data_IF_725794136983
#
_entry.id   IF_725794136983
#
_cell.length_a   1.000
_cell.length_b   1.000
_cell.length_c   1.000
_cell.angle_alpha   90.00
_cell.angle_beta   90.00
_cell.angle_gamma   90.00
#
_symmetry.space_group_name_H-M   'P 1'
#
loop_
_entity.id
_entity.type
_entity.pdbx_description
1 polymer ?
#
# COMPACT_ATOMS: atom_id res chain seq x y z
N UNK A 1 10.80 0.14 1.21
CA UNK A 1 9.44 -0.61 1.04
C UNK A 1 9.59 -0.87 -0.28
N UNK A 2 9.50 -1.53 -1.11
CA UNK A 2 8.79 -1.58 -3.04
C UNK A 2 9.96 -1.29 -3.66
N UNK A 3 9.40 -1.16 -5.11
CA UNK A 3 10.94 -0.73 -6.29
C UNK A 3 10.99 0.87 -6.11
N UNK A 4 12.40 0.92 -6.68
CA UNK A 4 12.40 2.37 -7.13
C UNK A 4 11.71 2.58 -7.88
N UNK A 5 11.71 4.22 -8.14
CA UNK A 5 11.18 4.80 -8.65
C UNK A 5 11.28 4.51 -10.67
N UNK A 6 12.12 4.45 -10.50
CA UNK A 6 12.56 4.07 -11.97
C UNK A 6 12.36 2.84 -12.28
N UNK A 7 12.13 1.78 -11.50
CA UNK A 7 11.94 0.44 -12.08
C UNK A 7 10.21 0.74 -11.98
N UNK A 8 9.30 1.75 -11.19
CA UNK A 8 7.89 1.81 -11.60
C UNK A 8 8.09 2.40 -12.46
N UNK A 9 8.61 3.30 -13.14
CA UNK A 9 8.00 4.05 -14.20
C UNK A 9 8.70 2.97 -15.29
N UNK A 10 9.72 2.16 -15.43
CA UNK A 10 9.31 1.10 -15.99
C UNK A 10 8.28 0.29 -16.43
N UNK A 11 7.52 0.05 -14.95
CA UNK A 11 6.72 -0.93 -15.03
C UNK A 11 5.37 -0.28 -15.63
N UNK A 12 5.02 1.08 -15.56
CA UNK A 12 4.07 1.79 -15.75
C UNK A 12 4.25 2.27 -17.40
N UNK A 13 5.18 2.47 -18.07
CA UNK A 13 5.55 2.68 -19.53
C UNK A 13 4.14 1.63 -20.39
N UNK A 14 4.06 2.78 -21.17
CA UNK A 14 2.89 2.33 -22.16
C UNK A 14 1.08 2.07 -21.05
N UNK A 15 0.73 2.33 -20.05
CA UNK A 15 0.10 2.20 -19.31
C UNK A 15 -0.99 3.61 -19.61
N UNK A 16 -2.21 3.48 -19.99
CA UNK A 16 -2.73 4.81 -19.75
C UNK A 16 -3.67 4.50 -18.66
N UNK A 17 -3.60 6.05 -17.70
CA UNK A 17 -4.31 6.10 -16.30
C UNK A 17 -5.67 6.49 -16.67
N UNK A 18 -6.49 5.26 -16.85
CA UNK A 18 -8.06 5.55 -17.32
C UNK A 18 -8.50 6.17 -15.68
N UNK A 19 -9.41 7.31 -15.50
CA UNK A 19 -9.85 7.42 -14.69
C UNK A 19 -11.17 6.38 -14.00
N UNK A 20 -11.01 5.67 -13.33
CA UNK A 20 -12.26 4.81 -12.43
C UNK A 20 -12.76 5.11 -11.29
N UNK A 21 -12.04 5.86 -9.93
CA UNK A 21 -12.68 6.68 -9.29
C UNK A 21 -12.86 8.26 -9.01
N UNK A 22 -12.95 8.72 -8.13
CA UNK A 22 -12.93 10.73 -8.44
C UNK A 22 -11.36 10.66 -7.84
N UNK A 23 -10.69 10.08 -7.21
CA UNK A 23 -9.55 10.10 -6.83
C UNK A 23 -8.09 9.24 -7.56
N UNK A 24 -8.71 8.89 -8.39
CA UNK A 24 -7.40 7.82 -9.78
C UNK A 24 -6.36 8.85 -10.17
N UNK A 25 -5.13 8.61 -10.05
CA UNK A 25 -4.03 8.90 -10.43
C UNK A 25 -4.34 9.39 -11.56
N UNK A 26 -3.91 10.77 -12.35
CA UNK A 26 -3.94 10.84 -13.72
C UNK A 26 -2.63 10.96 -14.71
N UNK A 27 -1.52 10.41 -13.69
CA UNK A 27 -0.52 10.24 -14.01
C UNK A 27 0.56 9.81 -13.52
N UNK A 28 1.85 9.36 -13.97
CA UNK A 28 3.17 8.64 -12.95
C UNK A 28 3.32 9.41 -11.35
N UNK A 29 3.43 11.15 -12.07
CA UNK A 29 4.30 12.01 -11.18
C UNK A 29 2.87 11.95 -9.98
N UNK A 30 1.58 11.69 -9.90
CA UNK A 30 1.04 11.64 -8.91
C UNK A 30 0.84 10.45 -8.47
N UNK A 31 0.98 9.40 -9.35
CA UNK A 31 1.19 7.84 -8.70
C UNK A 31 2.52 7.94 -7.91
N UNK A 32 3.69 8.15 -8.21
CA UNK A 32 4.73 8.38 -7.27
C UNK A 32 5.03 9.35 -6.27
N UNK A 33 3.81 10.50 -6.33
CA UNK A 33 4.15 11.00 -4.93
C UNK A 33 3.04 10.21 -3.80
N UNK A 34 2.22 9.73 -4.59
CA UNK A 34 1.44 8.94 -2.97
C UNK A 34 2.46 7.62 -2.74
N UNK A 35 3.30 7.11 -4.06
CA UNK A 35 3.84 5.91 -3.47
C UNK A 35 5.51 6.41 -2.69
N UNK A 36 5.61 7.38 -2.25
CA UNK A 36 6.29 8.20 -1.74
C UNK A 36 6.02 8.50 -0.23
N UNK A 37 4.59 8.62 -0.43
CA UNK A 37 3.92 8.51 1.24
C UNK A 37 3.73 7.39 1.39
N UNK A 38 2.96 6.43 1.30
CA UNK A 38 2.80 4.99 1.22
C UNK A 38 4.58 4.39 1.95
N UNK A 39 5.27 5.32 1.12
CA UNK A 39 6.92 4.29 2.05
C UNK A 39 7.09 5.15 3.21
N UNK A 40 6.61 6.37 3.16
CA UNK A 40 6.64 7.06 4.66
C UNK A 40 6.03 6.88 5.62
N UNK A 41 4.62 6.42 5.41
CA UNK A 41 3.39 5.77 6.52
C UNK A 41 3.85 4.59 6.50
N UNK A 42 4.11 3.76 5.84
CA UNK A 42 4.66 2.12 5.78
C UNK A 42 3.47 1.39 5.52
N UNK A 43 2.50 1.94 4.51
CA UNK A 43 1.15 1.50 4.52
C UNK A 43 0.56 2.45 3.45
N UNK A 44 -0.24 1.42 2.43
CA UNK A 44 -0.54 2.08 1.12
C UNK A 44 -2.60 2.31 1.22
N UNK A 45 -2.95 3.23 1.37
CA UNK A 45 -4.35 4.03 0.83
C UNK A 45 -4.90 3.76 -1.01
N UNK A 46 -5.65 3.34 -0.61
CA UNK A 46 -7.10 3.50 -2.14
C UNK A 46 -7.61 4.48 -1.15
N UNK A 47 -7.79 5.77 -1.79
CA UNK A 47 -9.04 6.66 -1.36
C UNK A 47 -9.43 6.92 -2.32
N UNK A 48 -10.72 5.95 -2.80
CA UNK A 48 -11.30 5.85 -3.76
C UNK A 48 -10.82 6.10 -5.36
N UNK A 49 -9.52 5.81 -5.63
CA UNK A 49 -8.87 5.65 -6.85
C UNK A 49 -9.21 4.50 -7.70
N UNK A 50 -9.64 3.65 -7.10
CA UNK A 50 -10.03 2.33 -8.24
C UNK A 50 -12.03 2.16 -8.21
N UNK A 51 -12.38 2.82 -7.33
CA UNK A 51 -13.97 2.61 -7.33
C UNK A 51 -14.60 3.66 -6.26
N UNK A 52 -15.57 4.40 -6.71
CA UNK A 52 -16.06 5.43 -5.65
C UNK A 52 -16.86 4.77 -4.46
N UNK A 53 -16.53 5.28 -3.79
CA UNK A 53 -17.41 4.77 -2.01
C UNK A 53 -16.63 3.79 -1.66
N UNK A 54 -15.26 3.31 -2.01
CA UNK A 54 -14.65 2.08 -1.42
C UNK A 54 -13.15 2.87 -0.51
N UNK A 55 -13.18 2.91 0.05
CA UNK A 55 -11.94 2.71 0.63
C UNK A 55 -10.87 1.73 0.72
N UNK A 56 -9.67 1.20 0.50
CA UNK A 56 -8.90 0.73 0.68
C UNK A 56 -7.92 0.59 1.35
N UNK A 57 -6.88 0.01 2.33
CA UNK A 57 -5.82 -0.27 3.42
C UNK A 57 -4.71 -1.46 3.35
N UNK A 58 -3.79 -1.36 2.70
CA UNK A 58 -3.13 -2.58 2.52
C UNK A 58 -1.53 -2.45 2.89
N UNK A 59 -0.87 -2.97 3.29
CA UNK A 59 0.51 -3.64 3.90
C UNK A 59 1.56 -4.64 3.80
N UNK A 60 2.78 -3.96 3.64
CA UNK A 60 3.32 -5.22 2.81
C UNK A 60 3.87 -6.36 3.94
N UNK A 61 4.12 -7.26 3.22
CA UNK A 61 4.04 -8.98 3.54
C UNK A 61 5.88 -8.95 3.52
N UNK A 62 6.90 -9.10 4.25
CA UNK A 62 8.40 -9.18 4.48
C UNK A 62 8.57 -10.57 4.46
N UNK A 63 9.94 -11.30 3.85
CA UNK A 63 10.11 -12.26 3.89
C UNK A 63 11.46 -12.44 5.05
N UNK A 64 11.87 -13.58 5.38
CA UNK A 64 13.17 -13.51 5.79
C UNK A 64 14.51 -13.03 5.22
N UNK A 65 14.50 -12.43 4.46
CA UNK A 65 15.61 -11.42 3.88
C UNK A 65 15.14 -9.94 3.82
N UNK A 66 13.76 -9.28 4.32
CA UNK A 66 13.44 -8.11 4.30
C UNK A 66 12.67 -7.73 3.12
N UNK A 67 12.74 -8.75 2.06
CA UNK A 67 11.77 -8.53 0.91
C UNK A 67 10.79 -8.22 0.99
N UNK A 68 10.00 -7.07 0.36
CA UNK A 68 8.21 -7.69 0.09
C UNK A 68 8.03 -8.45 -0.54
N UNK A 69 7.52 -9.20 -0.67
CA UNK A 69 6.72 -10.84 -1.29
C UNK A 69 5.33 -10.88 -1.84
N UNK A 70 5.01 -10.10 -0.46
CA UNK A 70 3.46 -9.84 -0.86
C UNK A 70 3.00 -8.37 -0.26
N UNK A 71 1.38 -8.66 -0.41
CA UNK A 71 0.83 -7.52 0.30
C UNK A 71 -0.78 -8.06 1.44
N UNK A 72 -1.01 -7.22 2.13
CA UNK A 72 -2.89 -7.75 2.40
C UNK A 72 -3.05 -6.34 2.78
N UNK A 73 -4.37 -5.97 2.24
CA UNK A 73 -5.12 -5.43 2.02
C UNK A 73 -7.10 -5.37 2.96
N UNK A 74 -7.75 -4.30 2.88
CA UNK A 74 -8.59 -4.52 3.62
C UNK A 74 -9.47 -3.28 3.21
N UNK A 75 -10.66 -3.66 2.20
CA UNK A 75 -11.97 -2.70 1.78
C UNK A 75 -12.89 -2.38 2.87
N UNK A 76 -13.43 -1.01 2.33
CA UNK A 76 -14.80 -0.98 3.01
C UNK A 76 -15.71 0.29 2.58
N UNK A 77 -17.03 0.20 2.42
CA UNK A 77 -17.76 0.87 1.75
C UNK A 77 -18.16 2.12 2.82
N UNK A 78 -17.48 3.47 2.29
CA UNK A 78 -17.71 4.54 2.73
C UNK A 78 -19.42 4.81 3.60
N UNK A 79 -20.02 4.75 2.58
CA UNK A 79 -21.24 4.99 3.28
C UNK A 79 -22.13 3.92 4.37
N UNK A 80 -21.82 2.58 3.98
CA UNK A 80 -21.85 1.36 4.80
C UNK A 80 -21.31 1.42 5.93
N UNK A 81 -20.40 1.78 6.34
CA UNK A 81 -18.97 1.89 7.20
C UNK A 81 -18.68 2.88 7.58
N UNK A 82 -18.89 4.69 7.76
CA UNK A 82 -18.37 5.39 8.02
C UNK A 82 -17.48 5.60 9.52
N UNK A 83 -17.51 4.67 10.32
CA UNK A 83 -16.30 5.07 11.48
C UNK A 83 -15.27 4.06 11.32
N UNK A 84 -14.79 3.49 9.99
CA UNK A 84 -14.04 3.04 9.27
C UNK A 84 -12.93 4.20 8.87
N UNK A 85 -12.41 4.28 9.13
CA UNK A 85 -11.17 5.42 8.63
C UNK A 85 -9.75 4.64 8.53
N UNK A 86 -9.11 5.37 7.54
CA UNK A 86 -7.71 4.95 6.78
C UNK A 86 -7.02 4.57 8.70
N UNK A 87 -6.96 5.96 9.61
CA UNK A 87 -5.96 5.87 10.80
C UNK A 87 -6.90 4.61 11.30
N UNK A 88 -7.40 4.30 11.43
CA UNK A 88 -8.53 3.45 12.04
C UNK A 88 -7.40 1.90 11.80
N UNK A 89 -7.94 1.66 10.97
CA UNK A 89 -7.90 0.55 9.44
C UNK A 89 -6.69 0.31 9.93
N UNK A 90 -5.26 0.96 9.25
CA UNK A 90 -4.10 0.82 8.88
C UNK A 90 -3.51 -0.03 9.81
N UNK A 91 -3.27 0.24 11.52
CA UNK A 91 -2.69 -0.10 12.74
C UNK A 91 -2.75 -1.65 12.26
N UNK A 92 -4.35 -2.16 11.64
CA UNK A 92 -4.32 -3.70 12.52
C UNK A 92 -3.99 -4.09 10.95
N UNK A 93 -4.47 -3.87 9.60
CA UNK A 93 -3.46 -4.67 8.89
C UNK A 93 -2.28 -4.45 8.73
N UNK A 94 -1.58 -3.18 9.51
CA UNK A 94 0.10 -3.01 9.52
C UNK A 94 0.39 -4.68 10.35
N UNK A 95 -0.01 -4.45 11.50
CA UNK A 95 -0.12 -6.04 12.60
C UNK A 95 -0.31 -6.97 12.11
N UNK A 96 -1.56 -7.20 11.33
CA UNK A 96 -2.04 -8.74 10.51
C UNK A 96 -0.50 -8.49 9.50
N UNK A 97 0.13 -7.86 8.92
CA UNK A 97 0.93 -7.76 7.67
C UNK A 97 2.37 -8.16 8.43
N UNK A 98 2.59 -7.86 9.85
CA UNK A 98 3.78 -7.83 10.33
C UNK A 98 4.02 -9.58 11.02
N UNK A 99 2.61 -9.75 11.39
CA UNK A 99 2.02 -11.37 12.00
C UNK A 99 2.93 -12.39 10.85
N UNK A 100 2.28 -12.33 9.61
CA UNK A 100 2.72 -12.64 7.95
C UNK A 100 4.15 -12.89 7.99
N UNK A 101 4.65 -11.42 8.22
CA UNK A 101 6.07 -11.85 8.12
C UNK A 101 6.91 -12.29 8.91
N UNK A 102 6.54 -12.40 10.46
CA UNK A 102 7.07 -13.32 10.91
C UNK A 102 6.78 -14.29 11.35
N UNK A 103 5.90 -14.76 10.84
CA UNK A 103 5.62 -16.43 10.60
C UNK A 103 6.53 -16.57 8.78
N UNK A 104 6.59 -15.68 8.09
CA UNK A 104 7.47 -15.98 6.65
C UNK A 104 8.99 -15.41 7.29
N UNK A 105 9.82 -15.73 8.71
CA UNK A 105 10.91 -15.39 8.71
C UNK A 105 11.51 -14.17 8.95
N UNK A 106 10.95 -12.77 8.65
CA UNK A 106 10.62 -11.44 8.86
C UNK A 106 11.60 -11.03 10.47
N UNK A 107 13.00 -10.25 10.82
CA UNK A 107 13.26 -10.11 12.32
C UNK A 107 13.50 -8.65 11.76
N UNK A 108 12.48 -7.55 12.19
CA UNK A 108 12.84 -5.87 12.63
C UNK A 108 13.81 -5.77 13.40
N UNK A 109 14.28 -6.53 14.11
CA UNK A 109 15.86 -6.67 14.89
C UNK A 109 16.76 -6.47 13.82
N UNK A 110 16.75 -7.14 12.83
CA UNK A 110 17.86 -8.03 12.28
C UNK A 110 18.31 -6.62 10.85
N UNK A 111 17.17 -5.96 10.42
CA UNK A 111 16.95 -5.59 9.62
C UNK A 111 17.32 -4.00 9.14
N UNK A 112 17.43 -3.42 10.57
CA UNK A 112 17.98 -2.05 10.78
C UNK A 112 19.57 -2.19 10.82
N UNK A 113 20.35 -3.03 10.88
CA UNK A 113 21.49 -2.78 11.25
C UNK A 113 22.65 -3.21 9.63
N UNK A 114 21.61 -3.18 8.50
CA UNK A 114 22.43 -3.79 7.28
C UNK A 114 22.38 -2.37 6.72
#
# INVERSE_FOLDING_TARGET
>A
MGLAEEEIRGLMSGVVFEKRGPNTHANIESLLTDIRECKRRGWGLDDQEAEPDINCVAAPIYDYRGQVIAAISTSWILEQQPQMTPEKMAPLVVKCATNISTNMGWNKKISSRA
#
